data_IF_773003438286
#
_entry.id   IF_773003438286
#
_cell.length_a   1.000
_cell.length_b   1.000
_cell.length_c   1.000
_cell.angle_alpha   90.00
_cell.angle_beta   90.00
_cell.angle_gamma   90.00
#
_symmetry.space_group_name_H-M   'P 1'
#
loop_
_entity.id
_entity.type
_entity.pdbx_description
1 polymer ?
#
# COMPACT_ATOMS: atom_id res chain seq x y z
N UNK A 1 -18.51 27.48 20.10
CA UNK A 1 -17.56 26.91 19.53
C UNK A 1 -17.98 25.38 19.71
N UNK A 2 -17.69 25.60 21.58
CA UNK A 2 -18.40 24.28 21.70
C UNK A 2 -19.10 23.11 21.13
N UNK A 3 -20.38 23.80 20.54
CA UNK A 3 -21.66 22.83 19.84
C UNK A 3 -20.64 22.15 18.44
N UNK A 4 -19.81 22.84 18.09
CA UNK A 4 -18.85 22.88 16.94
C UNK A 4 -18.40 21.31 17.11
N UNK A 5 -17.91 21.10 18.18
CA UNK A 5 -16.90 20.30 18.67
C UNK A 5 -17.23 18.76 18.91
N UNK A 6 -19.10 18.68 19.45
CA UNK A 6 -19.50 17.99 19.67
C UNK A 6 -20.10 16.95 18.06
N UNK A 7 -20.42 18.05 17.36
CA UNK A 7 -20.64 17.42 15.66
C UNK A 7 -19.75 16.74 14.97
N UNK A 8 -18.45 17.32 15.30
CA UNK A 8 -17.26 17.09 14.71
C UNK A 8 -16.95 15.29 15.28
N UNK A 9 -16.92 15.27 16.41
CA UNK A 9 -16.65 14.12 17.55
C UNK A 9 -17.95 12.89 17.00
N UNK A 10 -19.04 13.44 16.90
CA UNK A 10 -20.41 13.00 16.32
C UNK A 10 -20.17 12.29 15.18
N UNK A 11 -19.50 12.59 14.24
CA UNK A 11 -19.16 12.43 13.26
C UNK A 11 -18.29 11.45 12.61
N UNK A 12 -16.87 11.70 13.98
CA UNK A 12 -15.97 10.46 13.76
C UNK A 12 -16.85 8.94 14.81
N UNK A 13 -17.85 9.10 15.06
CA UNK A 13 -18.60 8.23 16.56
C UNK A 13 -19.14 6.93 15.36
N UNK A 14 -19.74 7.56 13.93
CA UNK A 14 -20.92 7.20 13.74
C UNK A 14 -19.77 5.95 11.72
N UNK A 15 -18.67 6.29 12.09
CA UNK A 15 -17.98 5.40 10.74
C UNK A 15 -17.96 4.18 11.30
N UNK A 16 -18.48 3.27 10.83
CA UNK A 16 -18.60 1.75 10.84
C UNK A 16 -17.32 1.45 9.87
N UNK A 17 -16.27 1.44 10.48
CA UNK A 17 -14.97 0.57 9.90
C UNK A 17 -15.31 -0.18 9.27
N UNK A 18 -15.28 0.11 7.65
CA UNK A 18 -15.78 -1.52 6.89
C UNK A 18 -13.91 -1.36 6.19
N UNK A 19 -13.13 -2.51 7.16
CA UNK A 19 -11.73 -2.78 6.27
C UNK A 19 -12.01 -3.23 4.94
N UNK A 20 -11.74 -2.10 3.97
CA UNK A 20 -11.59 -2.47 2.92
C UNK A 20 -10.59 -3.33 2.48
N UNK A 21 -10.17 -4.13 1.77
CA UNK A 21 -8.96 -5.43 1.25
C UNK A 21 -8.55 -4.36 0.26
N UNK A 22 -7.13 -3.72 0.31
CA UNK A 22 -6.11 -3.00 -0.54
C UNK A 22 -6.47 -3.69 -1.78
N UNK A 23 -6.37 -5.36 -2.16
CA UNK A 23 -6.58 -5.78 -3.19
C UNK A 23 -7.32 -6.64 -3.24
N UNK A 24 -7.99 -6.88 -4.50
CA UNK A 24 -9.03 -8.30 -4.79
C UNK A 24 -8.61 -8.72 -6.03
N UNK A 25 -7.22 -9.15 -5.77
CA UNK A 25 -6.25 -9.71 -7.32
C UNK A 25 -6.24 -11.65 -6.41
N UNK A 26 -6.17 -12.35 -7.55
CA UNK A 26 -6.09 -13.94 -7.28
C UNK A 26 -4.51 -14.14 -7.13
N UNK A 27 -3.82 -13.03 -8.10
CA UNK A 27 -2.54 -13.16 -8.03
C UNK A 27 -1.62 -12.64 -6.56
N UNK A 28 -2.54 -12.07 -5.65
CA UNK A 28 -2.20 -11.84 -4.16
C UNK A 28 -2.16 -12.83 -3.29
N UNK A 29 -2.23 -13.98 -4.09
CA UNK A 29 -2.38 -15.21 -3.16
C UNK A 29 -0.65 -15.64 -2.51
N UNK A 30 0.13 -15.20 -3.76
CA UNK A 30 1.44 -15.51 -3.28
C UNK A 30 2.67 -14.45 -2.48
N UNK A 31 3.51 -15.04 -1.49
CA UNK A 31 3.87 -14.41 -0.67
C UNK A 31 3.55 -13.38 0.43
N UNK A 32 3.56 -12.01 -0.08
CA UNK A 32 3.64 -10.90 0.82
C UNK A 32 2.07 -9.78 0.09
N UNK A 33 2.06 -10.63 -0.77
CA UNK A 33 0.17 -9.98 -2.26
C UNK A 33 1.05 -9.00 -3.08
N UNK A 34 0.26 -8.55 -3.70
CA UNK A 34 1.02 -8.31 -4.60
C UNK A 34 1.34 -6.30 -4.01
N UNK A 35 3.04 -5.94 -5.14
CA UNK A 35 3.34 -5.28 -4.79
C UNK A 35 2.50 -3.51 -5.70
N UNK A 36 2.44 -2.99 -4.53
CA UNK A 36 1.97 -1.16 -5.07
C UNK A 36 3.22 -0.84 -5.26
N UNK A 37 2.73 0.50 -6.38
CA UNK A 37 4.07 1.40 -6.91
C UNK A 37 4.67 2.54 -5.94
N UNK A 38 5.46 2.10 -5.37
CA UNK A 38 6.27 3.26 -4.66
C UNK A 38 6.51 4.45 -5.63
N UNK A 39 6.06 5.61 -4.92
CA UNK A 39 5.84 6.78 -5.75
C UNK A 39 4.91 7.53 -5.73
N UNK A 40 5.31 8.58 -6.28
CA UNK A 40 3.94 9.85 -6.40
C UNK A 40 3.28 9.66 -7.67
N UNK A 41 1.86 10.00 -7.81
CA UNK A 41 1.31 10.23 -9.05
C UNK A 41 2.10 10.70 -10.16
N UNK A 42 2.82 11.95 -10.40
CA UNK A 42 4.20 12.24 -11.14
C UNK A 42 4.98 11.04 -12.22
N UNK A 43 6.00 10.72 -10.36
CA UNK A 43 6.78 9.54 -10.59
C UNK A 43 5.57 8.73 -11.52
N UNK A 44 4.55 8.34 -11.58
CA UNK A 44 3.96 6.93 -12.23
C UNK A 44 3.63 7.51 -13.27
N UNK A 45 3.21 8.87 -13.36
CA UNK A 45 2.93 9.42 -15.26
C UNK A 45 4.12 9.71 -15.70
N UNK A 46 5.20 9.66 -15.29
CA UNK A 46 6.82 9.38 -15.68
C UNK A 46 7.38 8.57 -16.55
N UNK A 47 6.64 6.96 -16.03
CA UNK A 47 7.30 5.68 -16.05
C UNK A 47 7.76 5.20 -15.17
N UNK A 48 7.24 5.88 -13.59
CA UNK A 48 8.38 5.53 -12.69
C UNK A 48 9.93 6.05 -12.91
N UNK A 49 10.01 6.90 -13.35
CA UNK A 49 11.34 8.13 -13.13
C UNK A 49 11.62 8.59 -11.58
N UNK A 50 12.67 8.09 -11.38
CA UNK A 50 13.12 8.58 -9.63
C UNK A 50 13.96 9.71 -9.94
N UNK A 51 14.92 9.75 -10.83
CA UNK A 51 16.00 10.86 -10.74
C UNK A 51 15.06 12.62 -10.92
N UNK A 52 13.81 12.64 -11.46
CA UNK A 52 13.41 13.84 -11.26
C UNK A 52 13.63 14.35 -10.15
N UNK A 53 13.46 15.79 -10.22
CA UNK A 53 13.66 16.44 -8.71
C UNK A 53 12.84 17.86 -9.60
N UNK A 54 12.36 18.55 -8.50
CA UNK A 54 12.02 19.98 -8.98
C UNK A 54 11.68 20.73 -7.16
N UNK A 55 11.29 21.87 -7.04
CA UNK A 55 11.02 22.70 -5.95
C UNK A 55 9.97 22.16 -5.57
N UNK A 56 8.70 21.89 -6.40
CA UNK A 56 7.26 21.88 -6.12
C UNK A 56 7.03 20.40 -5.28
N UNK A 57 7.26 18.89 -6.08
CA UNK A 57 6.43 18.06 -5.92
C UNK A 57 7.63 17.05 -5.72
N UNK A 58 7.09 16.15 -4.65
CA UNK A 58 7.84 15.51 -3.51
C UNK A 58 7.94 13.92 -4.40
N UNK A 59 8.92 13.41 -4.21
CA UNK A 59 9.74 12.08 -4.80
C UNK A 59 9.72 11.15 -3.64
N UNK A 60 8.94 10.55 -3.62
CA UNK A 60 8.81 9.05 -2.95
C UNK A 60 10.05 8.20 -2.84
N UNK A 61 10.57 8.64 -4.05
CA UNK A 61 11.34 6.91 -4.27
C UNK A 61 13.04 7.24 -4.22
N UNK A 62 13.45 8.47 -4.16
CA UNK A 62 14.55 9.27 -4.27
C UNK A 62 14.86 10.15 -3.38
N UNK A 63 15.20 10.00 -1.96
CA UNK A 63 14.89 10.71 -1.10
C UNK A 63 16.24 12.28 -1.20
N UNK A 64 17.37 12.06 -1.96
CA UNK A 64 18.42 13.32 -2.63
C UNK A 64 17.13 14.16 -3.49
N UNK A 65 16.73 13.55 -3.93
CA UNK A 65 15.45 15.19 -4.46
C UNK A 65 15.19 15.63 -3.33
N UNK A 66 14.75 15.56 -2.23
CA UNK A 66 14.00 16.61 -1.51
C UNK A 66 14.92 17.62 -1.30
N UNK A 67 16.33 17.84 -1.61
CA UNK A 67 16.88 18.87 -1.41
C UNK A 67 16.56 19.83 -2.36
N UNK A 68 15.93 19.73 -3.22
CA UNK A 68 15.62 20.77 -4.05
C UNK A 68 14.07 21.16 -4.01
N UNK A 69 13.26 20.47 -3.21
CA UNK A 69 12.18 21.13 -2.50
C UNK A 69 12.30 23.08 -1.78
N UNK A 70 11.48 23.92 -2.36
CA UNK A 70 11.48 25.08 -1.68
C UNK A 70 10.27 25.56 -0.87
N UNK A 71 9.29 24.51 -0.71
CA UNK A 71 7.67 25.04 -0.45
C UNK A 71 7.54 23.91 0.64
N UNK A 72 6.65 23.51 1.68
CA UNK A 72 6.31 22.65 2.17
C UNK A 72 5.17 21.83 1.52
N UNK A 73 5.53 20.53 1.49
CA UNK A 73 4.43 19.73 0.43
C UNK A 73 3.68 18.68 1.09
N UNK A 74 2.53 18.90 0.85
CA UNK A 74 1.70 17.74 1.34
C UNK A 74 1.15 17.33 0.05
N UNK A 75 1.48 15.88 0.14
CA UNK A 75 0.69 14.78 -0.92
C UNK A 75 0.07 13.52 -0.44
N UNK A 76 -1.09 13.82 -1.47
CA UNK A 76 -2.22 12.28 -1.05
C UNK A 76 -2.06 11.83 -2.32
N UNK A 77 -1.90 10.42 -2.42
CA UNK A 77 -2.45 10.00 -3.57
C UNK A 77 -3.01 9.03 -3.14
N UNK A 78 -4.60 8.55 -4.61
CA UNK A 78 -5.35 8.04 -3.92
C UNK A 78 -5.30 7.45 -5.65
N UNK A 79 -5.98 5.38 -5.70
CA UNK A 79 -6.27 5.08 -7.11
C UNK A 79 -7.18 4.45 -6.72
N UNK A 80 -8.23 4.33 -7.74
CA UNK A 80 -9.01 3.48 -8.21
C UNK A 80 -8.70 2.63 -9.56
N UNK A 81 -8.35 1.07 -9.02
CA UNK A 81 -8.15 0.10 -9.94
C UNK A 81 -9.76 -0.89 -10.29
N UNK A 82 -10.28 -0.50 -11.69
CA UNK A 82 -11.04 -2.01 -12.15
C UNK A 82 -10.65 -2.79 -12.81
N UNK A 83 -10.73 -4.07 -12.80
CA UNK A 83 -10.29 -5.08 -13.21
C UNK A 83 -11.15 -6.25 -13.19
N UNK A 84 -11.30 -6.64 -14.72
CA UNK A 84 -12.51 -7.54 -15.33
C UNK A 84 -11.93 -8.57 -15.25
N UNK A 85 -11.83 -10.14 -14.23
CA UNK A 85 -11.39 -11.62 -13.81
C UNK A 85 -12.50 -12.20 -15.15
N UNK A 86 -11.88 -12.73 -15.85
CA UNK A 86 -12.53 -13.63 -16.95
C UNK A 86 -12.00 -15.35 -16.71
N UNK A 87 -12.94 -16.18 -16.32
CA UNK A 87 -12.87 -17.54 -16.43
C UNK A 87 -13.29 -18.30 -17.50
N UNK A 88 -13.45 -19.38 -17.37
CA UNK A 88 -13.84 -20.04 -18.89
C UNK A 88 -15.50 -19.89 -18.48
N UNK A 89 -15.88 -20.06 -17.66
CA UNK A 89 -17.64 -20.21 -17.29
C UNK A 89 -18.11 -18.96 -16.44
N UNK A 90 -17.00 -17.77 -16.22
CA UNK A 90 -17.18 -16.47 -15.62
C UNK A 90 -16.85 -15.27 -15.71
N UNK A 91 -17.21 -14.30 -15.80
CA UNK A 91 -16.53 -13.34 -15.88
C UNK A 91 -16.84 -12.26 -14.74
N UNK A 92 -16.57 -11.98 -14.22
CA UNK A 92 -16.59 -10.78 -13.21
C UNK A 92 -15.78 -9.66 -13.12
N UNK A 93 -16.35 -8.51 -12.79
CA UNK A 93 -15.95 -6.82 -12.39
C UNK A 93 -15.49 -6.66 -10.85
N UNK A 94 -14.22 -6.03 -10.56
CA UNK A 94 -13.74 -6.01 -9.63
C UNK A 94 -13.17 -4.36 -9.70
N UNK A 95 -13.74 -3.67 -8.57
CA UNK A 95 -13.07 -2.03 -8.41
C UNK A 95 -12.52 -2.09 -6.80
N UNK A 96 -11.30 -1.73 -6.79
CA UNK A 96 -10.84 -1.43 -5.63
C UNK A 96 -10.29 -0.13 -5.42
N UNK A 97 -10.90 1.19 -4.05
CA UNK A 97 -10.26 1.98 -4.32
C UNK A 97 -8.99 2.36 -2.79
N UNK A 98 -7.67 2.85 -3.24
CA UNK A 98 -6.62 2.31 -2.25
C UNK A 98 -6.13 4.10 -1.93
N UNK A 99 -6.00 4.39 -0.40
CA UNK A 99 -4.58 5.56 -0.60
C UNK A 99 -3.63 4.78 -1.08
N UNK A 100 -2.78 5.38 -1.63
CA UNK A 100 -1.47 5.32 -2.27
C UNK A 100 0.38 5.57 -1.30
N UNK A 101 -0.28 6.80 -0.91
CA UNK A 101 0.61 7.49 0.08
C UNK A 101 0.01 8.45 0.77
N UNK A 102 0.48 8.91 2.14
CA UNK A 102 0.59 10.13 2.57
C UNK A 102 1.38 10.68 2.91
N UNK A 103 1.94 11.72 2.61
CA UNK A 103 3.74 12.52 2.65
C UNK A 103 3.75 13.52 3.26
N UNK A 104 4.29 14.03 4.07
CA UNK A 104 4.34 15.58 4.27
C UNK A 104 6.47 15.87 4.04
N UNK A 105 6.32 16.74 3.21
CA UNK A 105 8.14 17.53 3.40
C UNK A 105 8.47 18.79 3.98
N UNK A 106 9.07 19.28 4.69
CA UNK A 106 9.45 20.22 4.92
C UNK A 106 10.84 20.91 4.87
N UNK A 107 10.90 21.75 3.62
CA UNK A 107 12.20 21.84 3.55
C UNK A 107 12.83 23.32 4.32
N UNK A 108 14.21 22.90 5.17
CA UNK A 108 14.32 23.52 6.38
C UNK A 108 15.60 24.24 5.57
N UNK A 109 16.69 25.10 5.97
CA UNK A 109 17.90 25.49 5.38
C UNK A 109 19.06 24.93 6.67
N UNK A 110 20.01 24.25 5.84
CA UNK A 110 20.28 23.55 5.11
C UNK A 110 19.62 21.81 4.55
N UNK A 111 18.70 21.47 5.05
CA UNK A 111 18.21 20.27 5.63
C UNK A 111 16.68 20.34 4.61
N UNK A 112 16.47 19.42 4.06
CA UNK A 112 14.44 19.14 3.74
C UNK A 112 14.49 17.21 4.38
N UNK A 113 13.20 17.82 5.23
CA UNK A 113 12.87 16.67 5.76
C UNK A 113 11.58 16.09 5.21
N UNK A 114 11.06 14.38 5.03
CA UNK A 114 10.26 14.40 4.78
C UNK A 114 9.76 12.98 5.34
N UNK A 115 8.48 12.95 5.90
CA UNK A 115 8.39 11.29 6.47
C UNK A 115 6.94 10.94 6.04
N UNK A 116 6.32 9.87 5.66
CA UNK A 116 4.96 9.34 5.60
C UNK A 116 4.94 7.92 5.59
N UNK A 117 3.52 8.07 5.27
CA UNK A 117 3.46 6.20 5.19
C UNK A 117 2.76 6.05 3.38
N UNK A 118 3.60 4.27 3.20
CA UNK A 118 3.13 4.01 1.61
C UNK A 118 2.87 2.74 1.97
N UNK A 119 1.51 1.90 1.26
CA UNK A 119 1.43 0.70 0.94
C UNK A 119 2.28 0.13 0.50
N UNK A 120 3.12 -1.02 0.99
CA UNK A 120 4.06 -2.06 0.38
C UNK A 120 3.28 -2.56 -0.28
N UNK A 121 2.57 -3.64 0.33
CA UNK A 121 1.48 -4.83 -0.68
C UNK A 121 0.35 -4.54 0.01
N UNK A 122 -0.21 -5.91 -0.78
CA UNK A 122 -1.63 -5.83 -0.42
C UNK A 122 -2.25 -7.23 -0.56
N UNK A 123 -2.62 -7.66 0.16
CA UNK A 123 -3.11 -9.09 0.24
C UNK A 123 -4.78 -9.43 -0.14
N UNK A 124 -5.30 -9.89 -1.27
CA UNK A 124 -7.30 -9.76 -1.31
C UNK A 124 -7.84 -10.40 -2.05
N UNK A 125 -7.83 -11.86 -1.71
CA UNK A 125 -8.29 -12.71 -2.81
C UNK A 125 -9.46 -13.69 -1.79
N UNK A 126 -10.59 -14.10 -2.90
CA UNK A 126 -11.12 -15.28 -2.52
C UNK A 126 -11.13 -16.28 -3.80
N UNK A 127 -10.78 -17.68 -3.79
CA UNK A 127 -10.61 -18.45 -4.43
C UNK A 127 -11.73 -19.43 -3.88
N UNK A 128 -12.32 -19.95 -4.72
CA UNK A 128 -12.92 -21.37 -4.72
C UNK A 128 -12.95 -22.52 -5.60
N UNK A 129 -12.92 -23.52 -5.09
CA UNK A 129 -12.52 -25.12 -6.12
C UNK A 129 -13.64 -26.18 -5.48
N UNK A 130 -14.56 -26.45 -6.53
CA UNK A 130 -14.92 -27.63 -6.19
C UNK A 130 -14.31 -28.48 -7.23
N UNK A 131 -14.53 -29.69 -6.50
CA UNK A 131 -13.76 -31.38 -6.63
C UNK A 131 -14.81 -32.12 -6.69
N UNK A 132 -15.69 -32.29 -7.98
CA UNK A 132 -16.76 -33.05 -7.82
C UNK A 132 -16.73 -34.56 -8.31
N UNK A 133 -15.16 -34.91 -8.22
CA UNK A 133 -14.29 -36.41 -8.51
C UNK A 133 -14.99 -36.77 -7.29
N UNK A 134 -14.92 -36.54 -5.76
CA UNK A 134 -15.00 -36.85 -4.67
C UNK A 134 -16.34 -36.67 -4.19
N UNK A 135 -16.94 -38.19 -3.82
CA UNK A 135 -18.56 -37.86 -3.10
C UNK A 135 -18.43 -38.61 -1.61
N UNK A 136 -18.40 -37.05 -1.03
CA UNK A 136 -19.46 -35.96 -1.02
C UNK A 136 -18.50 -35.13 -1.78
N UNK A 137 -19.31 -33.73 -2.77
CA UNK A 137 -18.74 -32.62 -3.14
C UNK A 137 -17.67 -32.07 -2.43
N UNK A 138 -16.28 -31.90 -2.39
CA UNK A 138 -15.58 -31.22 -1.80
C UNK A 138 -15.43 -29.81 -2.89
N UNK A 139 -15.44 -28.64 -1.71
CA UNK A 139 -16.00 -27.15 -1.87
C UNK A 139 -14.26 -26.86 -1.19
N UNK A 140 -13.27 -26.07 -1.66
CA UNK A 140 -12.51 -25.91 -0.97
C UNK A 140 -12.80 -23.89 -0.67
N UNK A 141 -12.42 -23.49 -0.34
CA UNK A 141 -12.64 -21.95 -0.36
C UNK A 141 -11.49 -21.21 0.52
N UNK A 142 -10.48 -20.32 -0.22
CA UNK A 142 -9.26 -19.64 0.08
C UNK A 142 -9.52 -18.06 0.21
N UNK A 143 -9.96 -17.86 0.87
CA UNK A 143 -9.61 -15.99 1.49
C UNK A 143 -8.06 -15.21 2.31
N UNK A 144 -7.88 -14.55 1.40
CA UNK A 144 -6.39 -13.53 2.14
C UNK A 144 -6.92 -12.50 2.45
N UNK A 145 -6.09 -11.62 3.48
CA UNK A 145 -6.23 -10.54 3.49
C UNK A 145 -5.14 -9.67 4.63
N UNK A 146 -4.93 -8.48 4.34
CA UNK A 146 -3.86 -7.53 4.85
C UNK A 146 -3.35 -7.14 3.71
N UNK A 147 -1.77 -6.54 4.34
CA UNK A 147 -0.44 -6.31 3.54
C UNK A 147 0.19 -5.96 4.80
N UNK A 148 1.56 -4.94 3.62
CA UNK A 148 2.44 -4.43 4.38
C UNK A 148 2.77 -3.09 4.70
N UNK A 149 2.63 -1.78 5.09
CA UNK A 149 2.88 -0.73 5.15
C UNK A 149 3.88 -0.58 5.15
N UNK A 150 4.76 0.53 4.48
CA UNK A 150 6.23 1.46 4.76
C UNK A 150 5.95 3.02 5.58
N UNK A 151 6.32 3.21 6.81
CA UNK A 151 6.44 4.29 7.55
C UNK A 151 8.04 4.64 7.15
N UNK A 152 8.30 5.87 6.55
CA UNK A 152 9.49 6.16 6.11
C UNK A 152 9.75 7.54 6.61
N UNK A 153 10.53 8.09 7.53
CA UNK A 153 11.76 9.39 7.91
C UNK A 153 12.62 9.47 6.64
N UNK A 154 12.75 10.30 5.58
CA UNK A 154 13.76 10.79 4.82
C UNK A 154 14.42 11.78 5.11
N UNK A 155 15.37 11.94 4.67
CA UNK A 155 16.49 13.43 4.85
C UNK A 155 17.40 13.92 3.58
N UNK A 156 17.12 14.80 2.57
CA UNK A 156 17.49 14.97 1.67
C UNK A 156 18.52 16.83 1.72
N UNK A 157 19.83 16.65 1.27
CA UNK A 157 20.60 17.57 1.70
C UNK A 157 21.52 18.10 0.13
N UNK A 158 22.05 19.20 0.37
CA UNK A 158 23.18 19.83 -0.82
C UNK A 158 24.12 19.98 -0.26
N UNK A 159 25.06 18.93 -0.57
CA UNK A 159 26.45 19.06 -0.35
C UNK A 159 27.24 20.19 -1.11
N UNK A 160 26.94 20.33 -2.23
CA UNK A 160 27.95 20.88 -3.01
C UNK A 160 27.06 21.93 -4.48
N UNK A 161 27.23 22.42 -5.09
CA UNK A 161 26.24 22.85 -6.42
C UNK A 161 25.98 22.31 -7.12
N UNK A 162 26.42 20.82 -7.15
CA UNK A 162 26.03 19.74 -8.32
C UNK A 162 25.78 18.33 -7.47
N UNK A 163 25.86 18.10 -6.77
CA UNK A 163 25.90 17.10 -5.63
C UNK A 163 24.74 16.84 -4.46
N UNK A 164 23.83 16.19 -4.74
CA UNK A 164 23.00 15.96 -3.53
C UNK A 164 22.95 14.94 -3.38
N UNK A 165 22.34 14.53 -1.92
CA UNK A 165 22.43 13.21 -1.04
C UNK A 165 21.48 13.20 -0.58
N UNK A 166 20.65 12.13 0.02
CA UNK A 166 19.98 11.51 0.39
C UNK A 166 19.43 10.46 1.47
N UNK A 167 19.12 10.51 2.57
CA UNK A 167 18.79 8.93 3.62
C UNK A 167 17.54 8.76 3.71
N UNK A 168 16.68 7.65 3.48
CA UNK A 168 15.62 7.49 3.98
C UNK A 168 15.91 6.25 5.27
N UNK A 169 15.16 6.63 6.11
CA UNK A 169 14.58 5.18 7.10
C UNK A 169 13.46 4.71 6.56
N UNK A 170 13.15 3.69 6.97
CA UNK A 170 11.97 3.01 6.06
C UNK A 170 11.54 2.04 7.34
N UNK A 171 10.55 1.80 8.07
CA UNK A 171 9.79 1.16 8.88
C UNK A 171 8.83 -0.03 7.96
N UNK A 172 8.99 -0.83 7.82
CA UNK A 172 7.93 -1.67 7.55
C UNK A 172 6.81 -2.45 8.53
N UNK A 173 5.66 -2.61 8.58
CA UNK A 173 4.89 -3.56 9.34
C UNK A 173 3.66 -3.80 8.78
N UNK A 174 2.91 -4.88 8.74
CA UNK A 174 1.80 -5.52 8.84
C UNK A 174 1.66 -6.71 9.00
N UNK A 175 0.00 -7.15 8.89
CA UNK A 175 -0.20 -8.36 8.79
C UNK A 175 -0.86 -9.17 7.51
N UNK A 176 -0.60 -10.69 7.60
CA UNK A 176 -1.37 -11.18 6.22
C UNK A 176 -2.32 -11.96 6.94
N UNK A 177 -3.83 -12.48 6.53
CA UNK A 177 -4.53 -13.67 7.28
C UNK A 177 -4.58 -14.45 5.87
N UNK A 178 -4.37 -15.91 6.48
CA UNK A 178 -5.13 -16.78 5.07
C UNK A 178 -6.00 -17.79 6.38
N UNK A 179 -6.77 -18.19 5.19
CA UNK A 179 -7.97 -18.89 6.16
C UNK A 179 -8.00 -19.87 4.48
N UNK A 180 -7.94 -20.84 4.85
CA UNK A 180 -8.52 -22.23 4.38
C UNK A 180 -9.96 -22.90 4.50
N UNK A 181 -11.00 -22.94 4.04
CA UNK A 181 -12.15 -23.48 4.48
C UNK A 181 -12.36 -24.62 3.81
N UNK A 182 -12.69 -26.12 4.37
CA UNK A 182 -13.07 -27.02 3.48
C UNK A 182 -14.55 -27.37 4.06
N UNK A 183 -15.43 -27.59 3.01
CA UNK A 183 -16.77 -27.89 3.07
C UNK A 183 -17.26 -29.04 2.25
N UNK A 184 -18.02 -29.71 2.87
CA UNK A 184 -18.20 -31.45 2.30
C UNK A 184 -19.93 -31.10 2.22
N UNK A 185 -20.22 -31.56 0.93
CA UNK A 185 -21.75 -31.58 0.50
C UNK A 185 -22.27 -32.80 1.72
N UNK A 186 -24.01 -32.32 2.14
CA UNK A 186 -24.55 -32.88 2.91
C UNK A 186 -23.56 -33.37 4.80
N UNK A 187 -22.58 -32.36 5.06
CA UNK A 187 -22.43 -32.31 6.43
C UNK A 187 -22.25 -31.02 6.66
N UNK A 188 -22.99 -30.61 7.96
CA UNK A 188 -23.03 -29.25 8.31
C UNK A 188 -21.65 -28.56 9.09
N UNK A 189 -20.83 -29.51 9.30
CA UNK A 189 -19.23 -29.17 9.89
C UNK A 189 -18.22 -29.16 8.71
N UNK A 190 -18.16 -27.84 9.00
CA UNK A 190 -16.97 -27.78 7.88
C UNK A 190 -15.61 -27.05 8.48
N UNK A 191 -13.84 -27.70 7.89
CA UNK A 191 -12.72 -27.57 8.47
C UNK A 191 -12.50 -26.17 7.86
N UNK A 192 -11.74 -25.43 9.11
CA UNK A 192 -11.61 -24.30 8.59
C UNK A 192 -10.02 -23.98 9.57
N UNK A 193 -8.94 -23.80 8.46
CA UNK A 193 -7.15 -23.42 8.76
C UNK A 193 -7.15 -22.21 8.59
N UNK A 194 -6.72 -21.01 10.18
CA UNK A 194 -6.81 -19.70 9.53
C UNK A 194 -5.30 -19.57 10.03
N UNK A 195 -4.21 -18.84 9.05
CA UNK A 195 -2.55 -18.75 9.66
C UNK A 195 -2.76 -16.94 9.95
N UNK A 196 -2.29 -16.63 10.47
CA UNK A 196 -1.85 -15.08 10.59
C UNK A 196 -0.53 -14.86 11.10
N UNK A 197 -0.03 -14.09 9.87
CA UNK A 197 1.82 -13.80 9.78
C UNK A 197 1.64 -12.32 9.95
N UNK A 198 2.30 -11.80 10.82
CA UNK A 198 3.03 -10.72 11.62
C UNK A 198 4.50 -10.52 10.62
N UNK A 199 4.54 -9.04 10.09
CA UNK A 199 5.41 -8.78 9.26
C UNK A 199 6.14 -7.43 10.08
N UNK A 200 7.54 -7.27 10.38
CA UNK A 200 8.53 -6.10 10.93
C UNK A 200 9.63 -5.86 10.15
N UNK A 201 9.89 -4.89 9.95
CA UNK A 201 11.32 -4.53 9.69
C UNK A 201 12.18 -3.11 9.35
N UNK A 202 13.26 -3.24 9.12
CA UNK A 202 13.64 -1.90 9.28
C UNK A 202 14.62 -1.77 8.04
N UNK A 203 14.56 -1.26 6.83
CA UNK A 203 15.48 -0.52 5.73
C UNK A 203 15.70 0.86 6.14
N UNK A 204 17.13 1.05 4.98
CA UNK A 204 17.92 2.23 4.76
C UNK A 204 17.63 2.66 3.14
N UNK A 205 17.47 3.70 2.67
CA UNK A 205 17.70 4.13 1.43
C UNK A 205 18.56 5.09 1.46
N UNK A 206 19.86 5.05 0.76
CA UNK A 206 21.06 6.06 0.45
C UNK A 206 20.19 6.51 -1.02
N UNK A 207 20.34 7.76 -1.63
CA UNK A 207 20.35 8.07 -3.02
C UNK A 207 21.35 9.60 -3.25
N UNK A 208 22.16 9.53 -4.47
CA UNK A 208 22.86 10.59 -4.56
C UNK A 208 22.36 11.48 -5.53
N UNK A 209 22.00 12.46 -6.10
CA UNK A 209 21.68 13.30 -7.35
C UNK A 209 22.87 13.75 -8.19
N UNK A 210 23.25 13.99 -9.08
CA UNK A 210 24.79 14.54 -9.67
C UNK A 210 23.41 15.78 -10.99
N UNK A 211 23.84 17.11 -10.70
CA UNK A 211 22.66 17.70 -11.37
C UNK A 211 24.18 19.00 -12.13
N UNK A 212 24.07 18.85 -13.40
CA UNK A 212 24.97 19.44 -14.25
C UNK A 212 24.35 21.56 -14.16
#
# INVERSE_FOLDING_TARGET
MRKYIYIIVLIFYTSTNYSQSGSLSPYSFFGVGENTFKGTIENRSMGGLNIYSDSVHLNLINPAAYSELKLVNYSVGVDYNSSSLKSENSNEKISTANINYLAVAIPTKPLVFGFGIIPKSSVGYLLQSSDETVSPKQVNRYEGNGGVNTAFLSFGFKIFKKIRLGISGNYEFGSLEHSNSRFLEDVELYTKVQSNSSLSGVNFTYSTLFRE
#
